data_IF_710531973204
#
_entry.id   IF_710531973204
#
_cell.length_a   1.000
_cell.length_b   1.000
_cell.length_c   1.000
_cell.angle_alpha   90.00
_cell.angle_beta   90.00
_cell.angle_gamma   90.00
#
_symmetry.space_group_name_H-M   'P 1'
#
loop_
_entity.id
_entity.type
_entity.pdbx_description
1 polymer ?
#
# COMPACT_ATOMS: atom_id res chain seq x y z
N UNK A 1 -2.25 -39.90 8.86
CA UNK A 1 -1.99 -39.25 10.24
C UNK A 1 -2.55 -37.61 10.20
N UNK A 2 -3.44 -36.86 11.00
CA UNK A 2 -3.83 -35.69 10.92
C UNK A 2 -2.65 -34.98 11.41
N UNK A 3 -2.04 -33.84 10.88
CA UNK A 3 -1.58 -32.73 10.97
C UNK A 3 -2.15 -31.71 11.76
N UNK A 4 -2.13 -31.31 13.15
CA UNK A 4 -2.65 -29.88 13.49
C UNK A 4 -1.44 -28.75 13.81
N UNK A 5 -1.37 -27.71 13.61
CA UNK A 5 -0.33 -26.42 13.77
C UNK A 5 -0.82 -25.34 14.03
N UNK A 6 -0.26 -25.01 15.30
CA UNK A 6 -0.61 -23.36 16.04
C UNK A 6 0.36 -22.18 15.26
N UNK A 7 -0.41 -21.42 14.70
CA UNK A 7 0.97 -20.48 14.15
C UNK A 7 0.37 -19.78 13.84
N UNK A 8 1.28 -18.56 13.87
CA UNK A 8 0.80 -16.99 12.74
C UNK A 8 -0.20 -16.75 11.92
N UNK A 9 -1.04 -16.30 11.55
CA UNK A 9 -1.79 -15.68 10.12
C UNK A 9 -0.70 -15.33 9.35
N UNK A 10 -0.50 -15.42 7.78
CA UNK A 10 0.24 -14.99 6.77
C UNK A 10 -0.21 -13.81 6.53
N UNK A 11 0.86 -12.47 6.23
CA UNK A 11 0.21 -11.21 5.65
C UNK A 11 -0.26 -11.67 4.01
N UNK A 12 -1.76 -10.77 4.35
CA UNK A 12 -2.27 -11.07 3.13
C UNK A 12 -1.76 -10.27 1.62
N UNK A 13 -1.41 -11.40 0.59
CA UNK A 13 -0.80 -11.36 -0.58
C UNK A 13 0.69 -10.95 -0.46
N UNK A 14 1.35 -11.02 0.84
CA UNK A 14 2.83 -11.45 1.20
C UNK A 14 3.27 -12.15 1.45
N UNK A 15 4.70 -12.20 1.55
CA UNK A 15 5.43 -13.15 1.54
C UNK A 15 5.71 -13.28 3.20
N UNK A 16 6.40 -11.61 3.57
CA UNK A 16 7.03 -10.75 4.45
C UNK A 16 6.37 -9.70 5.46
N UNK A 17 6.30 -9.90 6.70
CA UNK A 17 6.00 -8.65 7.79
C UNK A 17 7.33 -8.67 8.21
N UNK A 18 6.28 -7.77 9.38
CA UNK A 18 7.70 -7.20 10.65
C UNK A 18 7.07 -7.62 11.79
N UNK A 19 8.28 -8.35 12.66
CA UNK A 19 8.18 -8.69 14.03
C UNK A 19 8.09 -7.43 14.72
N UNK A 20 7.65 -7.05 15.94
CA UNK A 20 8.16 -6.17 17.56
C UNK A 20 8.63 -7.32 17.95
N UNK A 21 10.66 -6.91 17.52
CA UNK A 21 11.34 -7.70 18.30
C UNK A 21 11.86 -6.80 19.62
N UNK A 22 12.29 -7.19 20.79
CA UNK A 22 12.54 -7.31 21.62
C UNK A 22 13.91 -8.06 22.20
N UNK A 23 14.88 -7.63 22.82
CA UNK A 23 16.41 -8.44 22.81
C UNK A 23 15.96 -9.29 23.94
N UNK A 24 16.07 -10.81 24.08
CA UNK A 24 15.22 -11.42 25.14
C UNK A 24 16.44 -11.40 26.58
N UNK A 25 17.55 -11.33 26.23
CA UNK A 25 18.86 -10.75 27.57
C UNK A 25 18.25 -9.95 28.08
N UNK A 26 18.18 -9.54 28.78
CA UNK A 26 17.84 -8.47 29.41
C UNK A 26 19.19 -7.39 30.18
N UNK A 27 20.27 -7.84 29.60
CA UNK A 27 21.68 -7.01 29.59
C UNK A 27 21.58 -6.36 28.51
N UNK A 28 21.11 -6.74 27.47
CA UNK A 28 21.09 -5.82 26.48
C UNK A 28 20.07 -4.93 26.16
N UNK A 29 20.39 -3.97 24.87
CA UNK A 29 18.79 -2.72 24.61
C UNK A 29 17.58 -3.01 24.39
N UNK A 30 16.48 -3.35 25.28
CA UNK A 30 15.26 -3.58 25.45
C UNK A 30 14.73 -2.88 24.55
N UNK A 31 14.72 -1.38 23.99
CA UNK A 31 13.90 -0.69 22.83
C UNK A 31 13.71 -1.51 22.11
N UNK A 32 12.14 -1.64 21.69
CA UNK A 32 11.30 -2.29 20.55
C UNK A 32 12.43 -1.98 19.17
N UNK A 33 12.47 -3.19 18.42
CA UNK A 33 12.83 -3.08 16.84
C UNK A 33 11.80 -3.23 16.15
N UNK A 34 12.64 -3.23 15.14
CA UNK A 34 11.28 -3.99 13.90
C UNK A 34 12.36 -4.86 12.86
N UNK A 35 12.24 -5.92 12.88
CA UNK A 35 12.60 -7.39 12.61
C UNK A 35 11.97 -8.05 10.98
N UNK A 36 12.32 -7.75 9.68
CA UNK A 36 11.76 -8.30 8.50
C UNK A 36 11.52 -10.18 9.14
N UNK A 37 10.17 -10.93 9.16
CA UNK A 37 10.11 -12.51 8.98
C UNK A 37 9.54 -12.71 7.73
N UNK A 38 9.95 -14.38 7.45
CA UNK A 38 9.07 -14.45 6.78
C UNK A 38 7.71 -15.42 6.82
N UNK A 39 6.42 -14.70 6.64
CA UNK A 39 5.15 -15.36 7.41
C UNK A 39 4.20 -15.64 6.35
N UNK A 40 4.82 -15.35 4.92
CA UNK A 40 3.62 -15.92 3.96
C UNK A 40 3.80 -16.81 2.32
N UNK A 41 3.41 -16.33 1.33
CA UNK A 41 1.96 -16.14 1.83
C UNK A 41 0.83 -17.08 1.63
N UNK A 42 -0.34 -16.39 1.83
CA UNK A 42 -1.29 -17.32 2.11
C UNK A 42 -1.76 -18.53 0.94
N UNK A 43 -1.46 -17.70 -0.08
CA UNK A 43 -1.62 -18.51 -1.68
C UNK A 43 -0.13 -19.04 -2.44
N UNK A 44 -0.41 -20.15 -3.22
CA UNK A 44 0.87 -21.12 -3.87
C UNK A 44 1.47 -19.40 -4.79
N UNK A 45 0.64 -18.71 -5.40
CA UNK A 45 1.18 -18.13 -6.26
C UNK A 45 0.57 -16.30 -5.64
N UNK A 46 1.01 -15.57 -6.44
CA UNK A 46 0.89 -13.82 -5.49
C UNK A 46 -0.68 -13.99 -6.41
N UNK A 47 -2.11 -13.57 -5.95
CA UNK A 47 -2.97 -13.42 -6.33
C UNK A 47 -3.37 -12.13 -6.05
N UNK A 48 -2.65 -10.81 -5.66
CA UNK A 48 -2.45 -9.62 -5.49
C UNK A 48 -1.96 -8.52 -5.94
N UNK A 49 -2.15 -7.81 -6.89
CA UNK A 49 -1.33 -6.65 -7.27
C UNK A 49 -0.68 -5.98 -6.24
N UNK A 50 0.28 -5.45 -6.44
CA UNK A 50 1.14 -4.24 -5.77
C UNK A 50 1.34 -3.17 -6.59
N UNK A 51 0.34 -2.20 -6.17
CA UNK A 51 -0.09 -1.20 -6.56
C UNK A 51 0.77 -0.03 -4.97
N UNK A 52 1.64 0.50 -6.05
CA UNK A 52 1.96 1.78 -4.72
C UNK A 52 1.41 3.36 -5.57
N UNK A 53 0.89 3.74 -4.36
CA UNK A 53 -0.09 5.34 -5.55
C UNK A 53 0.99 6.08 -3.94
N UNK A 54 0.81 7.53 -4.62
CA UNK A 54 1.35 8.84 -3.63
C UNK A 54 0.36 8.76 -2.26
N UNK A 55 -0.82 8.31 -2.44
CA UNK A 55 -1.77 8.56 -1.68
C UNK A 55 -2.10 8.00 -0.40
N UNK A 56 -0.96 6.43 -0.39
CA UNK A 56 -1.67 5.36 -0.08
C UNK A 56 -0.51 4.74 0.97
N UNK A 57 -0.31 5.52 2.33
CA UNK A 57 0.26 4.85 3.29
C UNK A 57 -0.45 3.37 3.99
N UNK A 58 -0.83 4.06 4.41
CA UNK A 58 -2.37 2.95 4.68
C UNK A 58 -2.41 1.21 4.23
N UNK A 59 -2.28 1.53 2.85
CA UNK A 59 -2.37 0.14 1.58
C UNK A 59 -0.94 -0.12 2.07
N UNK A 60 -0.11 0.39 2.42
CA UNK A 60 0.67 -0.48 2.54
C UNK A 60 0.99 -1.21 3.63
N UNK A 61 0.98 -1.52 4.60
CA UNK A 61 0.69 -2.13 6.10
C UNK A 61 0.01 -3.55 5.91
N UNK A 62 0.84 -4.56 5.74
CA UNK A 62 0.71 -5.84 6.18
C UNK A 62 -0.84 -5.78 6.48
N UNK A 63 -1.75 -6.55 6.48
CA UNK A 63 -3.40 -7.36 7.03
C UNK A 63 -3.28 -8.74 7.31
N UNK A 64 -3.90 -9.22 8.42
CA UNK A 64 -3.82 -10.56 8.28
C UNK A 64 -4.80 -11.22 7.11
N UNK A 65 -4.38 -12.37 6.62
CA UNK A 65 -5.02 -13.15 5.07
C UNK A 65 -6.22 -13.51 5.75
N UNK A 66 -6.47 -13.97 6.74
CA UNK A 66 -7.25 -15.35 7.34
C UNK A 66 -7.02 -16.49 7.49
N UNK A 67 -5.10 -17.05 7.09
CA UNK A 67 -5.08 -17.83 6.83
C UNK A 67 -3.64 -18.18 7.40
N UNK A 68 -3.31 -19.34 7.79
CA UNK A 68 -1.84 -19.56 7.64
C UNK A 68 -1.04 -19.28 6.21
N UNK A 69 0.33 -19.72 6.76
CA UNK A 69 1.37 -20.36 5.80
C UNK A 69 0.74 -20.76 4.40
N UNK A 70 0.80 -20.98 2.99
CA UNK A 70 0.45 -21.96 2.39
C UNK A 70 0.85 -23.08 2.63
N UNK A 71 1.82 -23.82 2.65
CA UNK A 71 3.02 -24.93 2.46
C UNK A 71 2.12 -25.43 3.98
N UNK A 72 2.49 -24.93 5.47
CA UNK A 72 1.75 -25.37 6.25
C UNK A 72 0.25 -25.61 6.46
N UNK A 73 -0.39 -24.67 5.87
CA UNK A 73 -2.29 -24.79 5.84
C UNK A 73 -2.25 -25.77 5.00
N UNK A 74 -1.54 -26.25 4.06
CA UNK A 74 -1.96 -27.20 2.68
C UNK A 74 -1.37 -28.79 3.37
N UNK A 75 -0.33 -28.71 4.06
CA UNK A 75 -0.31 -30.22 5.05
C UNK A 75 -1.17 -30.38 5.73
N UNK A 76 -1.53 -29.33 6.43
CA UNK A 76 -2.78 -29.63 7.53
C UNK A 76 -4.16 -30.35 6.90
N UNK A 77 -4.53 -29.31 6.08
CA UNK A 77 -5.87 -30.24 5.01
C UNK A 77 -5.45 -31.07 4.36
N UNK A 78 -4.59 -31.36 3.48
CA UNK A 78 -4.28 -32.53 3.18
C UNK A 78 -4.11 -33.94 3.93
N UNK A 79 -3.90 -33.57 5.19
CA UNK A 79 -3.71 -34.88 6.23
C UNK A 79 -5.20 -34.91 6.82
N UNK A 80 -6.31 -33.97 6.67
CA UNK A 80 -7.06 -33.53 7.36
C UNK A 80 -7.55 -32.98 8.89
N UNK A 81 -6.24 -32.69 9.06
CA UNK A 81 -5.99 -31.75 10.52
C UNK A 81 -6.13 -30.11 9.42
N UNK A 82 -5.85 -28.75 10.79
CA UNK A 82 -6.04 -27.73 11.36
C UNK A 82 -5.30 -27.02 10.90
N UNK A 83 -5.28 -25.69 10.80
CA UNK A 83 -3.94 -24.83 10.98
C UNK A 83 -4.44 -23.81 11.74
N UNK A 84 -4.74 -23.85 13.05
CA UNK A 84 -5.25 -22.73 13.90
C UNK A 84 -4.63 -21.06 13.99
N UNK A 85 -4.88 -20.46 13.45
CA UNK A 85 -3.95 -18.89 13.04
C UNK A 85 -4.12 -18.09 14.35
N UNK A 86 -3.63 -18.04 15.27
CA UNK A 86 -3.41 -17.18 16.24
C UNK A 86 -2.37 -15.87 16.26
N UNK A 87 -2.87 -15.08 17.13
CA UNK A 87 -2.38 -13.80 16.73
C UNK A 87 -2.68 -13.10 18.21
N UNK A 88 -1.65 -12.57 19.15
CA UNK A 88 -2.25 -11.65 20.66
C UNK A 88 -3.09 -10.44 20.52
N UNK A 89 -2.77 -9.62 19.30
CA UNK A 89 -3.39 -8.62 18.91
C UNK A 89 -4.52 -8.57 17.78
N UNK A 90 -5.23 -9.63 17.51
CA UNK A 90 -6.36 -9.80 16.76
C UNK A 90 -7.80 -8.87 17.28
N UNK A 91 -7.78 -8.32 16.63
CA UNK A 91 -9.06 -7.88 17.09
C UNK A 91 -9.78 -7.35 15.26
N UNK A 92 -11.04 -7.62 15.22
CA UNK A 92 -12.14 -7.47 14.24
C UNK A 92 -12.78 -6.07 14.62
N UNK A 93 -12.51 -5.84 13.23
CA UNK A 93 -13.16 -4.33 13.24
C UNK A 93 -12.29 -3.12 13.81
N UNK A 94 -11.87 -3.36 13.90
CA UNK A 94 -10.55 -2.14 14.26
C UNK A 94 -9.21 -2.26 14.04
N UNK A 95 -8.39 -0.84 13.59
CA UNK A 95 -6.82 -0.78 13.09
C UNK A 95 -6.47 -1.23 14.29
N UNK A 96 -5.27 -1.71 14.45
CA UNK A 96 -4.56 -2.27 15.27
C UNK A 96 -2.41 -0.98 14.85
N UNK A 97 -2.66 -1.08 15.79
CA UNK A 97 -1.55 0.42 15.61
C UNK A 97 -0.54 -0.04 15.87
N UNK A 98 0.99 0.48 15.34
CA UNK A 98 2.02 -0.52 15.40
C UNK A 98 2.79 -0.71 17.02
N UNK A 99 2.09 0.81 17.64
CA UNK A 99 2.62 0.85 19.21
C UNK A 99 1.70 -0.48 19.78
N UNK A 100 0.67 -0.46 19.68
CA UNK A 100 0.00 -1.55 20.37
C UNK A 100 0.23 -3.31 20.27
N UNK A 101 1.13 -3.26 19.38
CA UNK A 101 1.30 -4.96 18.84
C UNK A 101 2.45 -4.99 19.88
N UNK A 102 2.19 -6.60 20.62
CA UNK A 102 3.17 -7.44 21.89
C UNK A 102 4.39 -7.64 21.50
N UNK A 103 4.85 -7.52 22.15
CA UNK A 103 6.68 -8.19 22.27
C UNK A 103 6.36 -9.40 21.27
N UNK A 104 7.39 -9.54 20.30
CA UNK A 104 7.89 -11.43 19.67
C UNK A 104 6.63 -11.34 18.54
N UNK A 105 5.92 -10.05 18.39
CA UNK A 105 4.46 -10.50 17.60
C UNK A 105 5.02 -9.90 15.89
N UNK A 106 3.92 -10.37 15.28
CA UNK A 106 3.84 -9.82 13.91
C UNK A 106 3.11 -8.46 13.95
N UNK A 107 3.57 -7.48 12.74
CA UNK A 107 2.82 -6.37 12.85
C UNK A 107 1.84 -6.58 11.75
N UNK A 108 0.46 -6.97 11.86
CA UNK A 108 -0.88 -7.25 10.72
C UNK A 108 -1.98 -5.74 11.68
N UNK A 109 -1.93 -4.85 10.51
CA UNK A 109 -3.01 -3.91 11.10
C UNK A 109 -4.24 -4.06 11.06
N UNK A 110 -4.95 -5.02 10.07
CA UNK A 110 -6.24 -5.70 10.48
C UNK A 110 -6.25 -6.90 10.19
N UNK A 111 -7.63 -7.49 11.50
CA UNK A 111 -8.03 -8.73 11.27
C UNK A 111 -9.95 -8.72 10.81
N UNK A 112 -10.14 -10.32 10.17
CA UNK A 112 -11.42 -10.33 9.63
C UNK A 112 -11.58 -11.82 10.10
N UNK A 113 -13.18 -11.49 10.28
CA UNK A 113 -13.88 -12.11 11.08
C UNK A 113 -13.57 -13.93 10.40
N UNK A 114 -13.09 -14.86 10.95
CA UNK A 114 -12.99 -16.37 10.37
C UNK A 114 -14.19 -16.99 9.82
N UNK A 115 -15.28 -16.68 10.13
CA UNK A 115 -16.55 -17.08 9.67
C UNK A 115 -16.51 -16.49 8.08
N UNK A 116 -16.54 -15.22 8.00
CA UNK A 116 -16.92 -14.97 6.35
C UNK A 116 -15.61 -15.37 5.78
N UNK A 117 -14.28 -15.19 6.72
CA UNK A 117 -13.24 -15.62 5.94
C UNK A 117 -13.05 -17.55 5.09
N UNK A 118 -13.88 -18.03 5.59
CA UNK A 118 -13.66 -19.37 5.18
C UNK A 118 -14.41 -19.75 3.77
N UNK A 119 -14.85 -18.80 3.35
CA UNK A 119 -15.45 -19.01 2.15
C UNK A 119 -14.58 -18.21 0.83
N UNK A 120 -13.74 -17.90 1.53
CA UNK A 120 -11.95 -17.52 0.75
C UNK A 120 -10.62 -17.39 0.90
N UNK A 121 -10.67 -19.24 1.63
CA UNK A 121 -9.31 -20.04 1.27
C UNK A 121 -9.15 -20.23 0.05
N UNK A 122 -7.64 -20.13 0.40
CA UNK A 122 -6.83 -20.40 -0.86
C UNK A 122 -7.27 -21.62 -1.31
N UNK A 123 -6.74 -22.45 -2.69
CA UNK A 123 -6.85 -23.56 -3.23
C UNK A 123 -5.57 -24.36 -2.82
N UNK A 124 -5.53 -25.20 -1.44
CA UNK A 124 -4.14 -25.76 -1.07
C UNK A 124 -3.94 -27.09 -1.82
N UNK A 125 -3.64 -27.13 -2.86
CA UNK A 125 -3.52 -27.96 -4.20
C UNK A 125 -1.94 -28.05 -4.37
N UNK A 126 -1.91 -29.51 -5.26
CA UNK A 126 -0.50 -29.22 -5.89
C UNK A 126 -0.19 -27.98 -6.67
N UNK A 127 1.11 -27.91 -7.10
CA UNK A 127 1.43 -26.79 -8.15
C UNK A 127 0.57 -27.05 -9.39
N UNK A 128 0.80 -28.30 -10.04
CA UNK A 128 0.68 -28.89 -11.27
C UNK A 128 -1.24 -28.47 -11.14
N UNK A 129 -1.85 -28.96 -10.46
CA UNK A 129 -3.21 -28.72 -9.83
C UNK A 129 -3.34 -27.12 -9.86
N UNK A 130 -3.26 -26.54 -9.21
CA UNK A 130 -3.09 -24.87 -9.31
C UNK A 130 -2.93 -23.88 -10.73
N UNK A 131 -2.32 -24.84 -11.29
CA UNK A 131 -1.49 -24.09 -12.60
C UNK A 131 -2.56 -24.70 -13.62
N UNK A 132 -3.76 -25.99 -13.58
CA UNK A 132 -4.71 -25.88 -14.36
C UNK A 132 -5.71 -25.00 -13.54
N UNK A 133 -6.14 -25.21 -12.22
CA UNK A 133 -7.09 -24.06 -11.91
C UNK A 133 -6.80 -22.94 -12.66
N UNK A 134 -5.74 -22.38 -12.59
CA UNK A 134 -5.34 -20.82 -12.83
C UNK A 134 -5.74 -21.08 -14.85
N UNK A 135 -5.55 -21.91 -15.52
CA UNK A 135 -5.70 -21.62 -16.83
C UNK A 135 -7.05 -22.04 -17.27
N UNK A 136 -8.01 -22.48 -16.02
CA UNK A 136 -9.13 -22.67 -16.86
C UNK A 136 -10.13 -21.25 -17.03
N UNK A 137 -9.47 -20.38 -16.23
CA UNK A 137 -10.40 -19.17 -16.60
C UNK A 137 -9.34 -18.34 -16.62
N UNK A 138 -9.56 -16.83 -17.56
CA UNK A 138 -9.02 -15.95 -18.12
C UNK A 138 -8.57 -14.84 -17.07
N UNK A 139 -9.62 -15.06 -16.11
CA UNK A 139 -9.70 -13.74 -15.10
C UNK A 139 -8.49 -14.52 -13.71
N UNK A 140 -8.77 -15.99 -13.59
CA UNK A 140 -7.47 -15.87 -12.89
C UNK A 140 -6.05 -16.29 -13.31
N UNK A 141 -5.69 -16.73 -14.90
CA UNK A 141 -4.91 -16.48 -15.49
C UNK A 141 -4.17 -14.91 -15.11
N UNK A 142 -5.19 -13.82 -15.57
CA UNK A 142 -5.21 -12.20 -15.85
C UNK A 142 -4.33 -12.09 -14.39
N UNK A 143 -5.60 -12.44 -13.26
CA UNK A 143 -4.95 -11.92 -12.10
C UNK A 143 -3.47 -12.32 -11.59
N UNK A 144 -3.44 -13.67 -11.71
CA UNK A 144 -2.05 -14.15 -10.98
C UNK A 144 -0.91 -13.41 -12.12
N UNK A 145 -0.90 -13.43 -13.65
CA UNK A 145 0.16 -12.67 -14.22
C UNK A 145 0.25 -11.08 -13.75
N UNK A 146 -0.73 -10.56 -13.78
CA UNK A 146 -0.76 -8.95 -13.26
C UNK A 146 -0.16 -8.93 -12.07
N UNK A 147 -0.24 -10.11 -10.81
CA UNK A 147 0.08 -9.73 -9.38
C UNK A 147 1.69 -10.27 -9.62
N UNK A 148 2.79 -11.16 -10.55
CA UNK A 148 3.94 -11.54 -10.55
C UNK A 148 4.41 -10.49 -11.61
N UNK A 149 3.81 -9.51 -12.17
CA UNK A 149 4.64 -8.52 -12.85
C UNK A 149 4.37 -7.15 -11.64
N UNK A 150 3.15 -6.90 -11.10
CA UNK A 150 3.38 -6.03 -10.23
C UNK A 150 4.59 -5.91 -8.92
N UNK A 151 4.63 -7.40 -8.37
CA UNK A 151 5.39 -7.28 -7.51
C UNK A 151 6.91 -7.24 -7.83
N UNK A 152 7.31 -6.79 -8.88
CA UNK A 152 8.65 -5.86 -9.56
C UNK A 152 8.86 -4.64 -9.63
N UNK A 153 7.85 -4.18 -9.47
CA UNK A 153 7.33 -2.66 -9.89
C UNK A 153 7.80 -1.80 -8.75
N UNK A 154 8.39 -1.13 -8.76
CA UNK A 154 8.66 0.38 -7.86
C UNK A 154 7.93 1.34 -8.73
N UNK A 155 6.67 2.18 -7.59
CA UNK A 155 6.18 3.41 -7.86
C UNK A 155 6.92 4.46 -7.56
N UNK A 156 6.91 5.99 -8.13
CA UNK A 156 7.28 6.93 -7.55
C UNK A 156 6.42 7.90 -7.42
N UNK A 157 6.31 8.37 -6.21
CA UNK A 157 5.06 9.50 -5.77
C UNK A 157 4.76 10.50 -6.92
N UNK A 158 3.74 10.46 -7.53
CA UNK A 158 3.89 12.27 -8.26
C UNK A 158 4.27 13.70 -7.45
N UNK A 159 4.54 14.35 -8.24
CA UNK A 159 4.91 15.89 -7.29
C UNK A 159 3.74 16.46 -7.33
N UNK A 160 3.28 16.98 -6.32
CA UNK A 160 1.65 17.31 -5.83
C UNK A 160 1.83 19.11 -5.85
N UNK A 161 2.79 19.61 -5.68
CA UNK A 161 3.32 20.57 -5.36
C UNK A 161 3.86 22.06 -6.60
N UNK A 162 4.11 22.94 -6.94
CA UNK A 162 4.76 23.63 -7.96
C UNK A 162 4.60 25.22 -7.58
N UNK A 163 5.79 25.41 -7.11
CA UNK A 163 6.37 26.58 -6.62
C UNK A 163 6.06 28.04 -8.15
N UNK A 164 5.66 28.39 -8.08
CA UNK A 164 5.80 29.66 -9.02
C UNK A 164 6.82 30.79 -8.77
N UNK A 165 8.10 30.38 -9.09
CA UNK A 165 9.01 31.68 -9.05
C UNK A 165 8.85 32.52 -9.92
N UNK A 166 9.27 32.73 -11.42
CA UNK A 166 8.57 32.65 -12.60
C UNK A 166 8.01 31.20 -13.72
N UNK A 167 7.84 31.72 -14.52
CA UNK A 167 7.10 30.92 -15.48
C UNK A 167 8.06 29.64 -16.07
N UNK A 168 9.29 30.23 -16.36
CA UNK A 168 10.18 29.39 -16.81
C UNK A 168 10.46 28.29 -16.09
N UNK A 169 10.40 28.82 -15.08
CA UNK A 169 11.00 27.63 -13.66
C UNK A 169 9.93 26.84 -13.26
N UNK A 170 8.27 26.80 -13.29
CA UNK A 170 7.08 26.63 -13.09
C UNK A 170 7.29 25.33 -14.66
N UNK A 171 7.41 25.92 -15.80
CA UNK A 171 7.59 24.93 -17.16
C UNK A 171 8.48 23.80 -16.73
N UNK A 172 9.47 24.18 -16.11
CA UNK A 172 10.19 23.00 -15.78
C UNK A 172 10.06 21.89 -15.12
N UNK A 173 9.86 22.38 -13.71
CA UNK A 173 8.90 21.95 -12.47
C UNK A 173 7.85 20.85 -13.13
N UNK A 174 7.08 21.22 -13.65
CA UNK A 174 6.38 20.83 -14.50
C UNK A 174 6.53 19.25 -15.55
N UNK A 175 7.26 20.34 -16.49
CA UNK A 175 7.88 18.83 -17.04
C UNK A 175 8.87 17.63 -16.44
N UNK A 176 9.44 18.22 -15.39
CA UNK A 176 10.25 17.25 -14.38
C UNK A 176 9.44 15.78 -14.22
N UNK A 177 8.21 16.38 -13.34
CA UNK A 177 7.16 16.10 -13.02
C UNK A 177 6.15 14.88 -14.01
N UNK A 178 6.02 15.34 -15.24
CA UNK A 178 5.62 15.06 -16.34
C UNK A 178 6.37 13.50 -16.72
N UNK A 179 7.86 13.72 -16.52
CA UNK A 179 8.58 12.29 -17.09
C UNK A 179 8.72 11.25 -15.73
N UNK A 180 8.72 12.07 -14.23
CA UNK A 180 8.31 10.94 -13.37
C UNK A 180 6.83 9.94 -13.88
N UNK A 181 5.17 11.01 -14.41
CA UNK A 181 4.70 10.14 -14.91
C UNK A 181 4.59 9.35 -15.90
N UNK A 182 5.07 9.63 -16.86
CA UNK A 182 5.71 9.11 -17.87
C UNK A 182 6.63 7.83 -17.95
N UNK A 183 7.32 7.62 -16.57
CA UNK A 183 7.65 6.16 -16.47
C UNK A 183 7.04 4.93 -15.59
N UNK A 184 5.73 5.45 -15.07
CA UNK A 184 4.95 4.68 -14.39
C UNK A 184 3.87 4.44 -15.56
N UNK A 185 3.60 5.30 -16.29
CA UNK A 185 2.52 4.95 -17.59
C UNK A 185 2.49 3.54 -18.22
N UNK A 186 3.75 3.06 -18.62
CA UNK A 186 3.88 2.11 -19.66
C UNK A 186 3.64 0.77 -18.68
N UNK A 187 3.58 0.66 -17.76
CA UNK A 187 3.73 -0.35 -16.44
C UNK A 187 2.40 -0.72 -15.79
N UNK A 188 1.44 0.58 -15.59
CA UNK A 188 0.04 0.66 -15.48
C UNK A 188 -0.47 0.18 -16.51
N UNK A 189 0.05 0.37 -17.81
CA UNK A 189 -0.73 0.01 -19.24
C UNK A 189 -0.36 -1.15 -19.25
N UNK A 190 0.31 -2.19 -19.31
CA UNK A 190 1.12 -3.35 -18.59
C UNK A 190 -0.47 -4.06 -17.76
N UNK A 191 -0.40 -3.75 -16.88
CA UNK A 191 -1.22 -3.96 -15.95
C UNK A 191 -2.37 -4.32 -16.36
N UNK A 192 -3.30 -2.93 -16.91
CA UNK A 192 -4.38 -2.63 -17.24
C UNK A 192 -4.53 -3.93 -18.99
N UNK A 193 -3.91 -4.25 -19.76
CA UNK A 193 -3.47 -4.61 -20.16
C UNK A 193 -4.09 -6.55 -20.04
N UNK A 194 -3.49 -6.70 -19.37
CA UNK A 194 -3.30 -8.22 -18.67
C UNK A 194 -4.66 -8.48 -17.94
N UNK A 195 -4.93 -7.17 -16.82
CA UNK A 195 -6.39 -7.54 -16.52
C UNK A 195 -7.68 -7.97 -17.08
N UNK A 196 -7.56 -6.51 -18.26
CA UNK A 196 -8.57 -6.94 -19.28
C UNK A 196 -9.25 -8.07 -20.38
N UNK A 197 -7.64 -9.00 -20.61
CA UNK A 197 -8.22 -10.10 -20.90
C UNK A 197 -8.57 -11.15 -20.16
N UNK A 198 -8.99 -10.95 -18.96
CA UNK A 198 -9.63 -11.74 -17.67
C UNK A 198 -11.05 -11.15 -17.91
N UNK A 199 -11.86 -9.75 -18.59
CA UNK A 199 -13.28 -9.26 -18.10
C UNK A 199 -13.99 -10.24 -18.45
N UNK A 200 -13.87 -11.07 -19.57
CA UNK A 200 -15.54 -11.61 -20.07
C UNK A 200 -15.53 -13.01 -20.04
N UNK A 201 -14.26 -13.24 -18.70
CA UNK A 201 -14.32 -14.72 -17.86
C UNK A 201 -14.80 -14.60 -16.60
N UNK A 202 -14.54 -13.05 -16.20
CA UNK A 202 -14.94 -12.79 -14.38
C UNK A 202 -16.01 -13.44 -14.31
N UNK A 203 -17.27 -13.33 -14.84
CA UNK A 203 -18.30 -13.89 -14.33
C UNK A 203 -18.91 -15.52 -14.58
N UNK A 204 -17.81 -16.40 -15.38
CA UNK A 204 -17.71 -17.38 -15.40
C UNK A 204 -17.28 -18.30 -13.79
N UNK A 205 -16.43 -17.65 -13.29
CA UNK A 205 -16.14 -18.12 -12.05
C UNK A 205 -16.74 -17.48 -10.68
N UNK A 206 -17.18 -18.93 -10.09
CA UNK A 206 -18.34 -18.18 -9.25
C UNK A 206 -17.64 -18.53 -8.09
N UNK A 207 -16.06 -18.82 -7.83
CA UNK A 207 -15.64 -18.89 -6.46
C UNK A 207 -15.14 -17.33 -6.27
N UNK A 208 -15.54 -16.91 -4.80
CA UNK A 208 -16.10 -15.89 -3.95
C UNK A 208 -14.30 -15.00 -3.64
N UNK A 209 -13.17 -15.82 -3.99
CA UNK A 209 -11.87 -15.24 -3.73
C UNK A 209 -11.38 -14.89 -4.76
N UNK A 210 -11.68 -15.70 -5.89
CA UNK A 210 -11.09 -15.37 -7.59
C UNK A 210 -11.90 -14.09 -8.10
N UNK A 211 -13.50 -13.90 -7.64
CA UNK A 211 -13.79 -12.87 -8.35
C UNK A 211 -13.43 -11.12 -7.31
N UNK A 212 -13.17 -11.47 -6.09
CA UNK A 212 -12.76 -10.26 -4.96
C UNK A 212 -11.38 -9.77 -5.57
N UNK A 213 -10.69 -10.88 -5.98
CA UNK A 213 -8.93 -10.76 -6.31
C UNK A 213 -8.91 -9.83 -7.75
N UNK A 214 -10.00 -10.51 -8.48
CA UNK A 214 -9.94 -9.74 -9.80
C UNK A 214 -10.54 -8.82 -10.00
N UNK A 215 -11.70 -8.56 -9.13
CA UNK A 215 -12.20 -7.00 -9.69
C UNK A 215 -11.68 -6.16 -8.47
N UNK A 216 -10.92 -6.35 -7.52
CA UNK A 216 -10.00 -5.33 -6.83
C UNK A 216 -8.97 -4.81 -7.45
N UNK A 217 -8.04 -5.96 -8.20
CA UNK A 217 -7.00 -6.01 -8.78
C UNK A 217 -7.47 -4.82 -9.91
N UNK A 218 -8.62 -5.26 -10.99
CA UNK A 218 -9.04 -4.60 -11.99
C UNK A 218 -9.07 -3.06 -11.69
N UNK A 219 -10.01 -2.48 -10.56
CA UNK A 219 -10.68 -1.74 -9.99
C UNK A 219 -9.59 -0.88 -10.00
N UNK A 220 -8.37 -1.41 -9.27
CA UNK A 220 -7.61 -0.65 -8.52
C UNK A 220 -6.06 -0.29 -9.66
N UNK A 221 -6.27 -1.09 -10.92
CA UNK A 221 -5.03 -0.39 -11.95
C UNK A 221 -6.11 -0.15 -13.01
N UNK A 222 -7.25 0.41 -12.98
CA UNK A 222 -8.02 1.57 -13.68
C UNK A 222 -7.95 3.15 -13.13
N UNK A 223 -7.92 3.02 -11.53
CA UNK A 223 -8.20 4.15 -10.86
C UNK A 223 -6.07 4.83 -10.90
N UNK A 224 -5.23 3.47 -10.88
CA UNK A 224 -4.20 4.00 -11.38
C UNK A 224 -3.93 4.10 -12.51
N UNK A 225 -4.57 4.21 -13.50
CA UNK A 225 -4.58 4.62 -15.05
C UNK A 225 -5.41 5.90 -15.13
N UNK A 226 -6.61 5.71 -14.37
CA UNK A 226 -6.55 7.81 -14.64
C UNK A 226 -5.77 8.67 -13.78
N UNK A 227 -5.51 8.32 -12.54
CA UNK A 227 -4.85 9.05 -11.90
C UNK A 227 -3.44 9.26 -12.31
N UNK A 228 -2.84 8.89 -13.39
CA UNK A 228 -1.62 9.24 -13.77
C UNK A 228 -1.67 9.63 -15.37
N UNK A 229 -2.60 9.01 -15.77
CA UNK A 229 -2.88 10.25 -17.21
C UNK A 229 -3.29 11.13 -17.15
N UNK A 230 -4.30 11.55 -16.14
CA UNK A 230 -5.16 12.55 -16.15
C UNK A 230 -4.59 13.80 -15.24
N UNK A 231 -3.45 13.05 -14.28
CA UNK A 231 -2.56 14.19 -14.27
C UNK A 231 -1.43 14.54 -15.03
N UNK A 232 -0.88 13.58 -15.54
CA UNK A 232 -0.13 14.03 -17.07
C UNK A 232 -0.70 15.44 -17.49
N UNK A 233 -2.07 15.16 -18.26
CA UNK A 233 -2.77 15.99 -18.73
C UNK A 233 -3.06 17.20 -17.51
N UNK A 234 -3.63 17.37 -16.63
CA UNK A 234 -3.22 18.19 -16.05
C UNK A 234 -2.17 19.00 -15.98
N UNK A 235 -1.04 18.28 -16.30
CA UNK A 235 0.46 18.94 -16.18
C UNK A 235 0.48 20.00 -17.26
N UNK A 236 0.17 19.23 -18.44
CA UNK A 236 -0.02 19.83 -19.83
C UNK A 236 -0.52 21.09 -20.09
N UNK A 237 -2.08 20.89 -19.54
CA UNK A 237 -2.98 22.26 -19.40
C UNK A 237 -2.16 23.49 -18.53
N UNK A 238 -1.37 23.18 -17.43
CA UNK A 238 -0.60 24.02 -16.64
C UNK A 238 0.23 24.58 -17.24
N UNK A 239 0.33 24.17 -18.39
CA UNK A 239 2.29 24.50 -18.93
C UNK A 239 1.66 25.27 -20.17
N UNK A 240 -0.11 25.57 -20.58
CA UNK A 240 -0.67 26.48 -21.58
C UNK A 240 -0.79 27.43 -20.66
N UNK A 241 -0.81 28.06 -19.67
CA UNK A 241 -0.74 29.14 -18.93
C UNK A 241 -1.23 28.82 -17.69
N UNK A 242 -1.24 29.23 -16.53
CA UNK A 242 -2.34 29.21 -15.13
C UNK A 242 -1.93 30.88 -15.14
N UNK A 243 -3.38 31.28 -14.71
CA UNK A 243 -3.38 32.41 -13.52
C UNK A 243 -3.33 32.42 -12.19
N UNK A 244 -3.25 33.05 -10.79
CA UNK A 244 -3.57 32.23 -9.88
C UNK A 244 -4.86 33.82 -9.61
N UNK A 245 -6.21 33.11 -8.60
CA UNK A 245 -7.06 33.91 -8.11
C UNK A 245 -6.80 34.88 -7.42
N UNK A 246 -5.56 34.89 -6.56
CA UNK A 246 -5.25 35.84 -5.46
C UNK A 246 -3.92 35.62 -5.81
N UNK A 247 -3.80 36.87 -5.91
CA UNK A 247 -2.20 37.62 -6.20
C UNK A 247 -1.38 37.22 -5.26
N UNK A 248 -1.37 37.03 -4.27
CA UNK A 248 -0.30 36.64 -2.99
C UNK A 248 -0.02 35.16 -2.79
N UNK A 249 -0.75 33.83 -3.79
CA UNK A 249 -0.27 32.80 -4.19
C UNK A 249 0.73 32.51 -4.74
N UNK A 250 1.64 31.73 -4.70
CA UNK A 250 3.01 31.75 -5.59
C UNK A 250 3.48 30.02 -5.74
N UNK A 251 2.11 29.21 -4.89
CA UNK A 251 2.15 27.73 -5.41
C UNK A 251 0.56 27.24 -5.81
N UNK A 252 1.25 26.19 -7.14
CA UNK A 252 0.13 25.61 -7.42
C UNK A 252 0.25 24.44 -7.17
N UNK A 253 -0.93 23.57 -6.11
CA UNK A 253 -1.20 22.23 -6.23
C UNK A 253 -2.18 22.00 -6.65
N UNK A 254 -1.76 20.25 -7.11
CA UNK A 254 -2.55 19.69 -7.75
C UNK A 254 -3.12 18.15 -6.25
N UNK A 255 -4.47 19.01 -6.12
CA UNK A 255 -5.44 18.61 -5.37
C UNK A 255 -6.17 17.32 -5.83
N UNK A 256 -6.61 16.25 -5.31
CA UNK A 256 -7.31 15.18 -5.94
C UNK A 256 -8.35 15.62 -5.82
N UNK A 257 -9.55 15.39 -7.02
CA UNK A 257 -10.99 15.65 -7.16
C UNK A 257 -11.67 14.66 -7.36
N UNK A 258 -13.60 14.95 -6.63
CA UNK A 258 -14.19 13.99 -8.21
C UNK A 258 -14.40 14.41 -9.49
N UNK A 259 -14.02 15.60 -9.59
CA UNK A 259 -14.46 15.70 -11.06
C UNK A 259 -13.32 15.45 -12.16
N UNK A 260 -13.33 15.43 -12.81
CA UNK A 260 -12.90 15.16 -14.34
C UNK A 260 -12.36 15.81 -14.85
N UNK A 261 -11.60 17.09 -14.78
CA UNK A 261 -11.41 18.13 -15.47
C UNK A 261 -10.54 18.24 -16.74
N UNK A 262 -9.63 17.16 -16.45
CA UNK A 262 -8.77 16.90 -17.71
C UNK A 262 -9.43 16.00 -18.60
N UNK A 263 -10.63 15.74 -19.00
CA UNK A 263 -11.97 15.68 -20.09
C UNK A 263 -12.49 13.94 -19.96
N UNK A 264 -13.44 13.98 -20.72
CA UNK A 264 -14.58 12.82 -20.55
C UNK A 264 -13.99 11.45 -20.80
N UNK A 265 -12.90 11.68 -21.81
CA UNK A 265 -11.97 9.81 -21.84
C UNK A 265 -11.77 9.42 -20.36
N UNK A 266 -11.58 10.10 -19.50
CA UNK A 266 -11.26 9.59 -18.49
C UNK A 266 -11.98 9.31 -17.25
N UNK A 267 -13.13 10.23 -17.57
CA UNK A 267 -14.25 9.81 -16.82
C UNK A 267 -15.05 8.33 -16.97
N UNK A 268 -14.66 7.82 -17.71
CA UNK A 268 -15.52 6.77 -18.69
C UNK A 268 -14.69 5.57 -17.87
N UNK A 269 -13.11 5.39 -17.60
CA UNK A 269 -12.30 5.13 -17.15
C UNK A 269 -12.55 4.89 -15.65
N UNK A 270 -12.54 5.92 -15.12
CA UNK A 270 -12.82 6.28 -13.42
C UNK A 270 -14.59 6.16 -12.87
N UNK A 271 -15.60 5.70 -13.76
CA UNK A 271 -16.59 5.58 -13.83
C UNK A 271 -16.51 3.41 -13.68
N UNK A 272 -15.51 3.33 -14.58
CA UNK A 272 -15.40 1.60 -14.66
C UNK A 272 -14.70 0.85 -13.47
N UNK A 273 -13.42 1.74 -12.69
CA UNK A 273 -12.72 1.94 -11.62
C UNK A 273 -13.51 1.78 -10.39
N UNK A 274 -14.72 2.77 -10.24
CA UNK A 274 -15.34 2.67 -9.17
C UNK A 274 -16.79 1.33 -9.11
N UNK A 275 -16.63 1.11 -10.33
CA UNK A 275 -17.99 0.18 -10.65
C UNK A 275 -17.38 -1.19 -10.11
N UNK A 276 -16.02 -1.32 -10.54
CA UNK A 276 -15.40 -2.95 -9.95
C UNK A 276 -15.14 -2.66 -8.87
N UNK A 277 -14.60 -1.94 -8.08
CA UNK A 277 -14.04 -1.30 -6.61
C UNK A 277 -15.05 -1.56 -5.47
N UNK A 278 -16.50 -0.58 -6.18
CA UNK A 278 -18.01 -0.81 -5.31
C UNK A 278 -18.29 -2.23 -5.60
N UNK A 279 -18.30 -2.78 -6.43
CA UNK A 279 -18.71 -4.26 -6.15
C UNK A 279 -17.74 -5.22 -5.47
N UNK A 280 -16.65 -5.22 -5.59
CA UNK A 280 -15.66 -6.04 -3.90
C UNK A 280 -16.15 -5.63 -2.96
N UNK A 281 -17.06 -4.31 -2.32
CA UNK A 281 -17.75 -3.54 -1.22
C UNK A 281 -18.99 -4.32 -0.70
N UNK A 282 -19.84 -4.57 -2.19
CA UNK A 282 -21.16 -4.91 -1.74
C UNK A 282 -20.67 -6.38 -2.14
N UNK A 283 -20.63 -7.12 -2.49
CA UNK A 283 -20.54 -8.64 -2.89
C UNK A 283 -19.19 -9.16 -2.40
N UNK A 284 -18.50 -9.13 -1.16
CA UNK A 284 -17.48 -8.92 -0.89
C UNK A 284 -17.09 -8.12 0.96
N UNK A 285 -18.42 -8.11 1.46
CA UNK A 285 -17.86 -7.64 2.64
C UNK A 285 -17.12 -8.04 4.09
N UNK A 286 -16.48 -7.59 4.98
CA UNK A 286 -15.96 -7.89 6.05
C UNK A 286 -14.62 -8.42 5.34
N UNK A 287 -14.13 -8.39 4.19
CA UNK A 287 -12.95 -9.17 3.76
C UNK A 287 -11.90 -8.24 3.61
N UNK A 288 -10.50 -8.00 3.39
CA UNK A 288 -9.35 -7.46 3.24
C UNK A 288 -9.54 -7.14 2.17
N UNK A 289 -10.37 -7.82 0.92
CA UNK A 289 -10.40 -7.14 -0.60
C UNK A 289 -11.30 -5.57 -0.21
N UNK A 290 -12.61 -6.38 0.11
CA UNK A 290 -13.47 -4.66 0.42
C UNK A 290 -12.87 -4.07 1.55
N UNK A 291 -11.96 -4.25 2.01
CA UNK A 291 -11.39 -3.17 3.17
C UNK A 291 -10.33 -2.19 2.39
N UNK A 292 -10.04 -3.05 1.69
CA UNK A 292 -8.42 -2.11 0.03
C UNK A 292 -9.67 -1.54 -0.66
N UNK A 293 -10.83 -2.03 -1.23
CA UNK A 293 -11.97 -1.10 -2.28
C UNK A 293 -12.52 0.02 -1.82
N UNK A 294 -12.48 -0.13 -0.37
CA UNK A 294 -12.95 1.44 0.04
C UNK A 294 -11.93 2.36 0.61
N UNK A 295 -11.06 1.33 1.04
CA UNK A 295 -9.59 2.51 0.88
C UNK A 295 -8.90 3.32 -0.81
N UNK A 296 -9.58 2.61 -1.32
CA UNK A 296 -9.23 2.94 -2.60
C UNK A 296 -9.83 4.69 -3.11
N UNK A 297 -11.50 3.72 -3.15
CA UNK A 297 -12.42 4.63 -3.00
C UNK A 297 -12.46 5.95 -2.34
N UNK A 298 -11.93 5.94 -1.20
CA UNK A 298 -11.81 7.13 -0.28
C UNK A 298 -10.91 8.34 -0.76
N UNK A 299 -10.33 7.79 -2.03
CA UNK A 299 -9.53 8.68 -2.03
C UNK A 299 -9.72 9.53 -4.02
N UNK A 300 -10.32 10.71 -4.12
CA UNK A 300 -11.01 11.02 -5.43
C UNK A 300 -9.92 10.41 -6.54
N UNK A 301 -10.43 9.94 -7.70
CA UNK A 301 -9.41 9.77 -9.19
C UNK A 301 -9.18 10.83 -9.83
N UNK A 302 -9.69 11.61 -9.75
CA UNK A 302 -9.15 13.17 -10.13
C UNK A 302 -8.55 13.79 -10.01
N UNK A 303 -8.42 15.44 -10.70
CA UNK A 303 -7.48 16.08 -10.05
C UNK A 303 -8.18 17.29 -10.17
N UNK A 304 -7.91 18.63 -9.57
CA UNK A 304 -8.26 20.21 -10.03
C UNK A 304 -6.45 20.81 -9.39
N UNK A 305 -6.23 22.00 -10.01
CA UNK A 305 -5.77 23.19 -9.61
C UNK A 305 -6.16 23.75 -8.50
N UNK A 306 -5.69 23.38 -7.20
CA UNK A 306 -5.82 24.44 -6.29
C UNK A 306 -4.84 25.46 -6.16
N UNK A 307 -4.68 26.77 -5.49
CA UNK A 307 -3.71 27.89 -5.19
C UNK A 307 -3.11 28.04 -3.79
N UNK A 308 -2.35 27.97 -3.17
CA UNK A 308 -1.91 28.09 -2.15
C UNK A 308 -0.54 29.06 -1.99
N UNK A 309 -0.30 29.59 -0.68
CA UNK A 309 0.56 30.97 -0.54
C UNK A 309 2.53 29.79 0.33
N UNK A 310 3.20 30.18 0.10
CA UNK A 310 4.31 29.85 1.03
C UNK A 310 5.27 31.03 0.92
N UNK A 311 5.71 31.62 2.28
CA UNK A 311 6.57 32.32 2.71
C UNK A 311 7.99 31.56 2.08
N UNK A 312 8.85 32.26 0.84
CA UNK A 312 9.95 32.08 0.62
C UNK A 312 11.30 32.49 0.78
N UNK A 313 10.68 33.57 2.32
CA UNK A 313 12.11 34.40 3.10
C UNK A 313 12.78 32.89 3.64
N UNK A 314 14.18 33.22 3.57
CA UNK A 314 14.65 32.15 4.01
C UNK A 314 14.28 32.54 5.89
N UNK A 315 14.55 31.33 6.61
CA UNK A 315 14.35 31.52 7.57
C UNK A 315 15.30 32.38 8.36
N UNK A 316 15.11 33.33 8.92
CA UNK A 316 16.97 34.33 9.67
C UNK A 316 17.90 33.13 10.35
N UNK A 317 18.39 32.23 9.77
CA UNK A 317 19.94 31.99 10.58
C UNK A 317 19.51 33.21 12.07
N UNK A 318 19.43 32.53 12.99
CA UNK A 318 19.54 33.12 14.29
C UNK A 318 21.58 33.30 14.11
N UNK A 319 21.63 34.50 13.79
CA UNK A 319 23.13 34.75 13.68
C UNK A 319 23.37 35.17 15.31
N UNK A 320 23.65 34.28 16.55
CA UNK A 320 24.21 34.86 17.57
C UNK A 320 24.58 35.69 17.75
N UNK A 321 24.51 37.02 18.31
CA UNK A 321 24.73 38.20 18.22
C UNK A 321 25.90 37.82 19.27
N UNK A 322 27.36 37.82 18.60
CA UNK A 322 28.32 37.91 19.30
C UNK A 322 28.36 39.16 20.45
N UNK A 323 27.74 39.21 21.73
CA UNK A 323 28.01 40.10 22.73
C UNK A 323 28.80 39.34 23.67
N UNK A 324 29.26 39.87 24.25
CA UNK A 324 30.95 39.05 25.34
C UNK A 324 30.18 39.29 26.32
N UNK A 325 30.27 38.29 27.58
CA UNK A 325 30.39 38.47 29.11
C UNK A 325 29.25 38.01 29.52
N UNK A 326 29.03 36.79 29.79
CA UNK A 326 28.92 36.37 31.15
C UNK A 326 29.31 34.59 31.22
N UNK A 327 30.83 34.61 31.59
CA UNK A 327 30.70 32.74 31.76
C UNK A 327 30.30 32.47 32.71
N UNK A 328 29.14 31.97 32.71
CA UNK A 328 28.18 31.17 33.30
C UNK A 328 28.38 29.98 32.69
N UNK A 329 29.26 29.44 32.94
CA UNK A 329 29.29 27.24 32.99
C UNK A 329 27.84 26.83 32.83
N UNK A 330 27.40 26.06 31.49
CA UNK A 330 25.85 25.44 31.32
C UNK A 330 26.13 24.68 32.59
N UNK A 331 25.20 25.17 33.83
CA UNK A 331 25.16 23.73 34.79
C UNK A 331 24.31 22.58 34.51
N UNK A 332 24.81 22.05 33.11
CA UNK A 332 24.42 20.58 32.38
C UNK A 332 25.17 19.49 31.76
N UNK A 333 26.40 19.83 32.21
CA UNK A 333 27.17 18.92 32.34
C UNK A 333 27.54 17.87 33.96
N UNK A 334 26.97 18.07 34.49
CA UNK A 334 26.62 17.14 35.67
C UNK A 334 25.11 16.52 35.36
N UNK A 335 24.37 16.75 34.54
CA UNK A 335 23.30 15.84 33.80
C UNK A 335 23.49 14.94 32.84
N UNK A 336 25.07 14.48 32.27
CA UNK A 336 25.22 13.93 30.67
C UNK A 336 26.24 12.89 31.44
N UNK A 337 25.84 12.54 32.69
CA UNK A 337 26.46 10.91 32.69
C UNK A 337 25.18 10.19 32.45
N UNK A 338 24.70 9.92 31.46
CA UNK A 338 23.38 8.55 31.32
C UNK A 338 24.26 8.03 31.30
N UNK A 339 23.84 6.60 32.15
CA UNK A 339 24.68 4.86 32.19
C UNK A 339 25.03 5.13 30.59
N UNK A 340 26.13 4.22 30.32
CA UNK A 340 26.27 3.88 28.49
C UNK A 340 25.12 2.92 28.20
N UNK A 341 24.59 3.39 26.79
CA UNK A 341 23.29 2.52 26.74
C UNK A 341 23.27 0.90 26.65
N UNK A 342 22.89 0.11 27.12
CA UNK A 342 22.96 -1.25 26.93
C UNK A 342 23.61 -1.54 25.65
N UNK A 343 24.63 -2.87 25.38
CA UNK A 343 25.08 -3.11 24.14
C UNK A 343 23.76 -3.32 22.99
N UNK A 344 23.85 -3.46 21.83
CA UNK A 344 22.89 -3.45 20.99
C UNK A 344 23.08 -4.57 20.08
N UNK A 345 22.58 -6.22 19.76
CA UNK A 345 22.88 -7.00 19.16
C UNK A 345 21.74 -6.42 17.73
N UNK A 346 23.05 -7.12 16.94
CA UNK A 346 21.89 -7.26 15.18
C UNK A 346 20.51 -8.26 15.62
N UNK A 347 19.35 -8.09 14.60
CA UNK A 347 18.50 -8.48 15.36
C UNK A 347 18.57 -9.51 13.84
N UNK A 348 18.40 -10.70 14.50
CA UNK A 348 18.39 -12.10 13.45
C UNK A 348 17.47 -11.99 12.34
N UNK A 349 17.64 -13.06 11.63
CA UNK A 349 17.27 -12.77 10.86
C UNK A 349 15.72 -14.31 11.46
N UNK A 350 15.09 -13.80 11.25
CA UNK A 350 13.49 -13.97 11.99
C UNK A 350 12.53 -15.22 11.06
#
# INVERSE_FOLDING_TARGET
MPVYVVGVPAPFGRQETWVKWVDPDPKFDQTPRWGRVNQGPESLMPERIRLVSSVEEDLTNPMDSGFGPYSLTRLCVKTGGIYFNVHPNRKVGSRVNRAQISSFSSHLSHFFDPQIMKMYQPEYVSAREYAKLVKSNQARRALVEAAQVSAVSQFESPVLRFVKTDEAALNTAMSQAQRVAARLEPRIDQLYQILRTGEQDRDKDPTPRWQAGYDLAYGRTLAAKVRTESYNAMLAMGKRGMEFKDQRNNVWVLAPADSMEAGSQYESISNKAKLYLQRVIQEHPGTPWALLASQELSHPLGWKWDEEFIDLAPRPTMVAANDNANNNTPQDEQARMLPKPPPTRPIPKL
#
